data_IF_128640151558
#
_entry.id   IF_128640151558
#
_cell.length_a   1.000
_cell.length_b   1.000
_cell.length_c   1.000
_cell.angle_alpha   90.00
_cell.angle_beta   90.00
_cell.angle_gamma   90.00
#
_symmetry.space_group_name_H-M   'P 1'
#
loop_
_entity.id
_entity.type
_entity.pdbx_description
1 polymer ?
#
# COMPACT_ATOMS: atom_id res chain seq x y z
N UNK A 1 -9.10 -10.06 -40.44
CA UNK A 1 -9.22 -8.64 -39.33
C UNK A 1 -8.91 -9.50 -37.92
N UNK A 2 -7.59 -9.29 -37.76
CA UNK A 2 -7.35 -10.14 -36.38
C UNK A 2 -7.37 -9.06 -35.36
N UNK A 3 -8.02 -9.06 -34.39
CA UNK A 3 -8.17 -7.93 -33.33
C UNK A 3 -7.15 -8.18 -32.21
N UNK A 4 -5.66 -7.57 -32.77
CA UNK A 4 -5.25 -7.24 -31.57
C UNK A 4 -5.32 -6.22 -30.63
N UNK A 5 -6.29 -7.29 -29.49
CA UNK A 5 -6.19 -6.52 -28.36
C UNK A 5 -4.91 -6.08 -27.83
N UNK A 6 -3.88 -5.22 -28.13
CA UNK A 6 -2.97 -5.27 -26.90
C UNK A 6 -3.16 -4.30 -25.96
N UNK A 7 -3.43 -4.24 -25.08
CA UNK A 7 -4.11 -3.76 -23.92
C UNK A 7 -2.75 -3.47 -23.30
N UNK A 8 -2.19 -1.78 -23.65
CA UNK A 8 -1.52 -1.21 -22.39
C UNK A 8 -0.57 -2.02 -21.90
N UNK A 9 0.70 -1.94 -23.18
CA UNK A 9 1.85 -2.07 -22.63
C UNK A 9 2.25 -0.37 -22.66
N UNK A 10 2.89 -0.12 -21.08
CA UNK A 10 3.12 1.16 -20.96
C UNK A 10 2.25 2.15 -20.18
N UNK A 11 1.72 1.48 -19.19
CA UNK A 11 1.30 2.39 -17.55
C UNK A 11 2.92 2.27 -17.10
N UNK A 12 3.34 3.69 -17.47
CA UNK A 12 4.71 4.14 -16.50
C UNK A 12 4.89 3.11 -15.45
N UNK A 13 6.31 3.32 -15.27
CA UNK A 13 6.20 2.23 -13.87
C UNK A 13 6.42 3.47 -12.90
N UNK A 14 5.38 4.24 -12.49
CA UNK A 14 4.81 4.92 -11.47
C UNK A 14 4.64 3.65 -10.32
N UNK A 15 5.56 4.15 -9.25
CA UNK A 15 5.91 3.74 -8.00
C UNK A 15 4.55 3.75 -7.46
N UNK A 16 3.53 3.67 -7.42
CA UNK A 16 2.03 3.91 -6.99
C UNK A 16 2.10 4.19 -5.85
N UNK A 17 2.37 4.95 -5.19
CA UNK A 17 2.07 5.20 -3.58
C UNK A 17 0.55 5.45 -3.04
N UNK A 18 0.47 4.48 -1.82
CA UNK A 18 -1.29 4.87 -1.57
C UNK A 18 -0.89 6.10 -0.51
N UNK A 19 -1.29 7.14 -0.77
CA UNK A 19 -1.15 8.74 0.07
C UNK A 19 -2.40 8.72 1.30
N UNK A 20 -1.85 8.64 2.31
CA UNK A 20 -3.12 8.39 3.17
C UNK A 20 -3.07 10.15 4.33
N UNK A 21 -3.85 10.07 4.67
CA UNK A 21 -4.38 11.31 5.62
C UNK A 21 -5.08 10.87 6.64
N UNK A 22 -4.67 11.15 7.91
CA UNK A 22 -4.84 11.10 9.15
C UNK A 22 -5.74 11.79 9.71
N UNK A 23 -7.11 11.61 10.14
CA UNK A 23 -7.83 12.54 10.86
C UNK A 23 -8.35 12.20 12.62
N UNK A 24 -7.95 12.41 13.37
CA UNK A 24 -7.84 12.35 14.70
C UNK A 24 -5.88 11.64 15.18
N UNK A 25 -5.51 11.85 15.74
CA UNK A 25 -3.94 11.53 16.20
C UNK A 25 -3.87 10.68 17.16
N UNK A 26 -4.82 9.59 17.67
CA UNK A 26 -4.91 8.81 19.04
C UNK A 26 -4.51 7.39 18.68
N UNK A 27 -4.12 6.99 19.83
CA UNK A 27 -3.90 5.37 19.83
C UNK A 27 -4.34 4.23 18.41
N UNK A 28 -4.87 4.69 17.76
CA UNK A 28 -5.50 3.62 16.38
C UNK A 28 -4.58 4.46 15.44
N UNK A 29 -4.22 5.64 15.13
CA UNK A 29 -3.40 5.97 14.31
C UNK A 29 -1.89 5.93 14.93
N UNK A 30 -1.70 5.83 16.11
CA UNK A 30 0.11 4.89 16.61
C UNK A 30 0.27 3.71 15.93
N UNK A 31 -1.16 2.96 15.85
CA UNK A 31 -0.47 1.66 16.24
C UNK A 31 -0.63 0.96 14.23
N UNK A 32 -1.01 2.23 13.76
CA UNK A 32 -1.28 1.80 12.23
C UNK A 32 -0.08 2.42 11.70
N UNK A 33 0.57 3.01 11.70
CA UNK A 33 2.16 4.08 11.25
C UNK A 33 2.65 3.07 11.88
N UNK A 34 2.90 2.87 13.40
CA UNK A 34 4.08 1.98 13.71
C UNK A 34 3.77 0.08 12.85
N UNK A 35 2.55 -0.45 12.69
CA UNK A 35 1.96 -1.33 11.99
C UNK A 35 2.58 -1.51 10.39
N UNK A 36 2.91 -0.06 9.96
CA UNK A 36 3.21 0.00 8.32
C UNK A 36 4.73 -0.21 8.67
N UNK A 37 5.10 0.82 9.25
CA UNK A 37 6.89 0.74 9.27
C UNK A 37 7.59 -0.80 10.03
N UNK A 38 6.61 -1.35 10.85
CA UNK A 38 6.60 -2.96 11.35
C UNK A 38 6.95 -3.62 10.24
N UNK A 39 6.10 -3.63 9.65
CA UNK A 39 6.05 -4.31 7.89
C UNK A 39 6.11 -4.14 6.78
N UNK A 40 6.90 -2.79 6.83
CA UNK A 40 7.32 -2.35 5.71
C UNK A 40 8.04 -3.48 4.48
N UNK A 41 9.00 -4.24 5.23
CA UNK A 41 9.94 -5.73 4.65
C UNK A 41 9.11 -6.65 4.53
N UNK A 42 8.27 -6.85 5.04
CA UNK A 42 7.24 -8.14 5.20
C UNK A 42 7.58 -9.05 3.45
N UNK A 43 7.84 -10.31 3.55
CA UNK A 43 7.55 -10.72 2.19
C UNK A 43 6.42 -10.98 1.43
N UNK A 44 6.22 -10.57 0.21
CA UNK A 44 4.79 -10.34 0.12
C UNK A 44 3.71 -11.66 0.01
N UNK A 45 4.54 -12.67 0.04
CA UNK A 45 4.02 -13.92 0.10
C UNK A 45 3.58 -14.76 2.05
N UNK A 46 4.57 -13.69 2.38
CA UNK A 46 4.11 -14.20 4.28
C UNK A 46 2.47 -14.43 4.72
N UNK A 47 2.73 -14.96 5.57
CA UNK A 47 1.28 -15.03 6.38
C UNK A 47 1.58 -13.99 7.68
N UNK A 48 1.14 -12.18 7.62
CA UNK A 48 1.25 -11.84 8.54
C UNK A 48 0.42 -11.92 9.90
N UNK A 49 0.07 -12.02 10.96
CA UNK A 49 -0.99 -12.09 12.05
C UNK A 49 -1.72 -10.51 11.98
N UNK A 50 -2.81 -10.50 11.61
CA UNK A 50 -3.74 -8.86 11.53
C UNK A 50 -3.50 -8.72 10.38
N UNK A 51 -2.60 -8.82 8.98
CA UNK A 51 -2.90 -8.80 7.80
C UNK A 51 -3.76 -10.21 7.12
N UNK A 52 -4.24 -9.43 6.01
CA UNK A 52 -5.26 -10.39 5.05
C UNK A 52 -3.97 -11.07 3.75
N UNK A 53 -3.20 -9.80 3.56
CA UNK A 53 -2.53 -9.98 2.42
C UNK A 53 -1.27 -8.85 2.89
N UNK A 54 0.00 -9.18 2.68
CA UNK A 54 0.92 -8.12 2.72
C UNK A 54 0.82 -7.14 1.47
N UNK A 55 0.67 -7.89 0.09
CA UNK A 55 0.68 -7.01 -1.10
C UNK A 55 -0.77 -7.62 -1.21
N UNK A 56 -1.86 -6.58 -1.80
CA UNK A 56 -2.94 -6.39 -2.44
C UNK A 56 -2.72 -5.73 -3.38
N UNK A 57 -3.26 -6.47 -4.57
CA UNK A 57 -3.27 -6.01 -5.71
C UNK A 57 -2.13 -5.05 -6.43
N UNK A 58 -0.94 -5.69 -5.86
CA UNK A 58 -0.14 -5.37 -6.59
C UNK A 58 0.85 -3.48 -5.41
N UNK A 59 -0.11 -3.60 -4.48
CA UNK A 59 0.24 -2.34 -3.31
C UNK A 59 0.48 -3.28 -2.10
N UNK A 60 1.82 -3.09 -1.77
CA UNK A 60 2.71 -3.37 -0.55
C UNK A 60 2.35 -2.60 0.61
N UNK A 61 2.79 -3.12 1.64
CA UNK A 61 2.24 -2.21 2.64
C UNK A 61 3.12 -0.93 2.78
N UNK A 62 4.32 -1.00 2.46
CA UNK A 62 5.09 -0.20 2.23
C UNK A 62 4.93 1.13 1.15
N UNK A 63 4.09 0.78 0.29
CA UNK A 63 3.47 2.14 -0.58
C UNK A 63 2.41 3.02 0.46
N UNK A 64 2.25 2.72 1.62
CA UNK A 64 1.52 3.76 2.15
C UNK A 64 2.15 4.14 2.54
N UNK A 65 2.17 6.25 2.27
CA UNK A 65 2.50 6.74 2.40
C UNK A 65 1.85 8.08 2.79
N UNK A 66 2.43 8.72 4.60
CA UNK A 66 1.35 9.28 5.39
C UNK A 66 1.80 10.50 4.76
N UNK A 67 0.85 11.38 4.13
CA UNK A 67 1.12 12.80 3.24
C UNK A 67 0.61 13.76 4.29
N UNK A 68 -0.39 13.82 5.32
CA UNK A 68 -1.48 14.98 6.40
C UNK A 68 -1.91 14.05 7.02
N UNK A 69 -1.74 15.10 8.51
CA UNK A 69 -2.61 14.34 9.34
C UNK A 69 -3.15 15.74 10.61
N UNK A 70 -4.06 15.31 10.69
CA UNK A 70 -5.07 16.33 11.52
C UNK A 70 -5.84 16.13 12.90
N UNK A 71 -5.79 16.82 14.01
CA UNK A 71 -6.67 16.34 15.24
C UNK A 71 -7.45 18.02 15.47
#
# INVERSE_FOLDING_TARGET
MSVDGSNGAAASAQTETVRVAIVGVGNCASSFVQGVQHYRDADASARVPGLMHVDLGGYHVRDIEFTAAFD
#
